data_IF_085064354739
#
_entry.id   IF_085064354739
#
_cell.length_a   1.000
_cell.length_b   1.000
_cell.length_c   1.000
_cell.angle_alpha   90.00
_cell.angle_beta   90.00
_cell.angle_gamma   90.00
#
_symmetry.space_group_name_H-M   'P 1'
#
loop_
_entity.id
_entity.type
_entity.pdbx_description
1 polymer ?
#
# COMPACT_ATOMS: atom_id res chain seq x y z
N UNK A 1 2.85 -1.40 12.95
CA UNK A 1 4.41 -1.23 11.74
C UNK A 1 5.39 -2.35 11.82
N UNK A 2 5.96 -2.29 12.75
CA UNK A 2 6.86 -3.05 13.20
C UNK A 2 6.79 -4.37 12.87
N UNK A 3 5.42 -4.93 13.89
CA UNK A 3 5.45 -6.40 13.80
C UNK A 3 4.95 -7.40 11.41
N UNK A 4 4.84 -6.06 11.01
CA UNK A 4 4.48 -6.04 9.58
C UNK A 4 5.97 -6.38 8.64
N UNK A 5 7.02 -5.07 9.34
CA UNK A 5 8.13 -5.13 9.20
C UNK A 5 8.97 -6.57 9.37
N UNK A 6 8.82 -7.44 10.56
CA UNK A 6 9.23 -8.32 10.99
C UNK A 6 8.55 -9.92 10.71
N UNK A 7 7.59 -9.82 10.22
CA UNK A 7 6.82 -10.68 9.51
C UNK A 7 7.62 -10.64 7.85
N UNK A 8 7.91 -9.51 6.94
CA UNK A 8 8.27 -9.40 5.99
C UNK A 8 9.90 -9.86 5.83
N UNK A 9 10.60 -9.41 6.52
CA UNK A 9 11.96 -9.89 6.86
C UNK A 9 12.17 -11.11 7.16
N UNK A 10 11.56 -12.28 7.42
CA UNK A 10 11.24 -13.49 7.60
C UNK A 10 11.40 -14.25 6.36
N UNK A 11 10.24 -13.72 5.69
CA UNK A 11 10.22 -14.32 4.42
C UNK A 11 11.62 -14.52 3.02
N UNK A 12 11.64 -15.86 2.84
CA UNK A 12 12.47 -16.54 2.49
C UNK A 12 12.70 -15.98 0.62
N UNK A 13 12.57 -15.26 0.64
CA UNK A 13 12.33 -14.73 -1.27
C UNK A 13 12.99 -13.28 -1.57
N UNK A 14 13.48 -13.02 -2.39
CA UNK A 14 14.05 -12.02 -2.81
C UNK A 14 12.92 -10.56 -2.58
N UNK A 15 13.10 -10.49 -1.49
CA UNK A 15 12.52 -9.34 -0.97
C UNK A 15 12.87 -7.56 -1.36
N UNK A 16 12.47 -6.65 -2.05
CA UNK A 16 12.95 -5.51 -1.31
C UNK A 16 11.97 -4.77 -0.35
N UNK A 17 11.82 -4.15 0.77
CA UNK A 17 11.10 -3.60 1.58
C UNK A 17 11.40 -2.15 1.86
N UNK A 18 10.36 -1.21 1.49
CA UNK A 18 10.64 -0.07 2.03
C UNK A 18 9.72 0.76 2.90
N UNK A 19 10.13 0.96 3.86
CA UNK A 19 9.20 1.12 5.06
C UNK A 19 9.40 2.53 5.42
N UNK A 20 8.45 3.33 5.10
CA UNK A 20 7.79 4.77 5.49
C UNK A 20 7.25 4.85 6.41
N UNK A 21 7.69 5.35 7.80
CA UNK A 21 7.65 5.61 8.91
C UNK A 21 6.72 6.95 9.05
N UNK A 22 6.69 8.30 7.95
CA UNK A 22 5.81 9.47 8.30
C UNK A 22 6.53 9.98 9.61
N UNK A 23 6.03 11.05 10.05
CA UNK A 23 6.66 11.46 11.31
C UNK A 23 6.65 10.78 12.07
N UNK A 24 6.56 9.32 12.43
CA UNK A 24 6.71 8.56 13.62
C UNK A 24 8.34 8.08 13.77
N UNK A 25 9.00 9.42 14.75
CA UNK A 25 10.47 9.17 14.86
C UNK A 25 11.16 7.46 15.61
N UNK A 26 9.93 7.78 16.75
CA UNK A 26 10.27 6.00 17.40
C UNK A 26 10.41 4.90 16.86
N UNK A 27 9.46 4.39 15.86
CA UNK A 27 9.22 3.40 14.68
C UNK A 27 10.42 3.39 13.90
N UNK A 28 10.84 4.91 13.13
CA UNK A 28 11.73 4.66 12.41
C UNK A 28 13.41 4.21 13.02
N UNK A 29 13.21 5.00 14.43
CA UNK A 29 14.57 4.44 14.88
C UNK A 29 15.00 2.93 15.68
N UNK A 30 13.58 2.22 15.81
CA UNK A 30 13.37 1.30 16.20
C UNK A 30 13.21 0.31 15.18
N UNK A 31 13.08 0.26 14.05
CA UNK A 31 13.14 -0.81 13.10
C UNK A 31 14.80 -0.55 12.78
N UNK A 32 15.46 0.81 12.83
CA UNK A 32 16.83 1.12 12.14
C UNK A 32 18.16 0.40 13.48
N UNK A 33 17.31 0.22 14.29
CA UNK A 33 18.43 -0.72 15.55
C UNK A 33 17.98 -1.89 15.24
N UNK A 34 16.83 -2.25 15.45
CA UNK A 34 16.21 -4.07 15.70
C UNK A 34 16.86 -4.55 14.45
N UNK A 35 16.20 -4.23 13.21
CA UNK A 35 16.82 -4.80 11.96
C UNK A 35 17.58 -4.45 10.91
N UNK A 36 19.32 -3.96 11.61
CA UNK A 36 20.28 -3.41 11.18
C UNK A 36 20.98 -4.71 10.10
N UNK A 37 20.37 -5.91 10.62
CA UNK A 37 21.27 -6.87 9.58
C UNK A 37 20.55 -7.07 8.25
N UNK A 38 19.22 -6.94 8.29
CA UNK A 38 18.28 -6.60 6.90
C UNK A 38 18.70 -5.52 6.22
N UNK A 39 19.12 -4.44 6.94
CA UNK A 39 19.39 -3.17 6.21
C UNK A 39 21.07 -2.97 5.32
N UNK A 40 21.64 -3.62 6.39
CA UNK A 40 23.16 -3.66 5.81
C UNK A 40 23.38 -4.92 4.66
N UNK A 41 22.37 -6.03 4.65
CA UNK A 41 22.29 -6.76 3.40
C UNK A 41 21.70 -6.37 2.14
N UNK A 42 21.01 -5.04 2.33
CA UNK A 42 19.77 -4.26 1.44
C UNK A 42 18.65 -4.98 0.99
N UNK A 43 17.84 -5.48 2.02
CA UNK A 43 16.75 -5.85 1.98
C UNK A 43 15.63 -5.07 2.28
N UNK A 44 15.78 -4.13 3.47
CA UNK A 44 14.76 -3.19 4.20
C UNK A 44 15.72 -2.03 4.11
N UNK A 45 15.08 -1.05 3.47
CA UNK A 45 15.30 0.30 3.61
C UNK A 45 14.10 0.88 4.62
N UNK A 46 14.19 1.87 5.45
CA UNK A 46 13.78 2.29 6.42
C UNK A 46 13.63 3.99 6.16
N UNK A 47 12.75 4.44 5.72
CA UNK A 47 12.51 5.80 5.56
C UNK A 47 11.66 6.97 6.94
N UNK A 48 11.76 8.23 6.73
CA UNK A 48 11.52 8.81 7.89
C UNK A 48 10.30 9.24 6.96
N UNK A 49 9.91 10.78 7.13
CA UNK A 49 8.81 11.63 6.39
C UNK A 49 9.23 11.63 5.08
N UNK A 50 8.58 11.81 3.65
CA UNK A 50 9.60 11.64 2.54
C UNK A 50 8.27 12.96 1.86
N UNK A 51 8.63 13.00 1.18
CA UNK A 51 7.65 14.61 0.16
C UNK A 51 7.51 14.02 -1.17
N UNK A 52 8.15 12.63 -1.33
CA UNK A 52 8.17 11.90 -3.00
C UNK A 52 7.31 10.29 -2.91
N UNK A 53 6.24 10.52 -2.00
CA UNK A 53 5.55 8.99 -1.59
C UNK A 53 5.04 8.28 -3.04
N UNK A 54 4.82 9.32 -4.17
CA UNK A 54 4.40 8.85 -5.15
C UNK A 54 5.61 8.12 -5.95
N UNK A 55 7.08 8.35 -6.10
CA UNK A 55 8.13 7.99 -6.43
C UNK A 55 8.09 5.97 -6.15
N UNK A 56 8.25 6.46 -5.05
CA UNK A 56 8.20 5.11 -3.74
C UNK A 56 7.38 3.68 -4.52
N UNK A 57 5.74 4.76 -4.25
CA UNK A 57 4.61 3.88 -5.28
C UNK A 57 5.05 3.25 -6.73
N UNK A 58 5.28 4.00 -7.55
CA UNK A 58 5.54 3.76 -8.62
C UNK A 58 6.94 2.84 -9.11
N UNK A 59 7.71 3.05 -7.62
CA UNK A 59 9.24 1.94 -8.28
C UNK A 59 8.63 0.66 -6.94
N UNK A 60 7.34 0.25 -6.40
CA UNK A 60 6.57 -1.09 -6.23
C UNK A 60 5.59 -1.89 -6.90
N UNK A 61 6.03 -2.79 -6.52
CA UNK A 61 4.71 -3.68 -7.21
C UNK A 61 3.28 -4.22 -5.99
N UNK A 62 3.82 -3.83 -5.30
CA UNK A 62 2.45 -3.63 -3.99
C UNK A 62 2.59 -2.68 -3.01
N UNK A 63 1.47 -1.89 -2.15
CA UNK A 63 2.14 -1.50 -0.92
C UNK A 63 0.88 -2.46 0.07
N UNK A 64 1.47 -2.48 1.30
CA UNK A 64 1.15 -2.72 2.38
C UNK A 64 0.92 -1.75 3.43
N UNK A 65 -0.80 -1.14 3.40
CA UNK A 65 -1.30 -0.14 4.57
C UNK A 65 -2.45 0.14 5.08
N UNK A 66 -3.02 0.92 5.37
CA UNK A 66 -4.34 1.11 5.61
C UNK A 66 -5.55 1.87 4.64
N UNK A 67 -6.20 1.89 4.56
CA UNK A 67 -6.78 2.26 3.38
C UNK A 67 -7.56 3.57 3.35
N UNK A 68 -6.58 4.19 3.44
CA UNK A 68 -6.44 5.69 3.94
C UNK A 68 -7.75 6.52 2.47
N UNK A 69 -8.74 7.41 2.61
CA UNK A 69 -8.47 7.82 1.10
C UNK A 69 -7.76 8.13 0.17
N UNK A 70 -6.90 8.95 0.48
CA UNK A 70 -5.69 9.84 -0.71
C UNK A 70 -4.88 8.71 -0.98
N UNK A 71 -4.08 7.94 -0.10
CA UNK A 71 -3.65 6.61 -0.66
C UNK A 71 -3.90 5.34 -1.46
N UNK A 72 -5.85 5.43 -0.94
CA UNK A 72 -6.29 4.77 -1.73
C UNK A 72 -6.62 5.07 -3.45
N UNK A 73 -6.63 6.02 -3.39
CA UNK A 73 -6.67 6.67 -4.45
C UNK A 73 -5.83 7.05 -5.35
N UNK A 74 -4.63 7.26 -4.79
CA UNK A 74 -3.16 7.04 -5.35
C UNK A 74 -2.66 6.08 -5.54
N UNK A 75 -3.40 4.76 -5.48
CA UNK A 75 -2.73 3.10 -5.23
C UNK A 75 -3.98 2.62 -6.59
N UNK A 76 -4.74 3.20 -6.80
CA UNK A 76 -5.62 2.57 -8.28
C UNK A 76 -5.45 3.58 -9.24
N UNK A 77 -4.98 4.95 -9.21
CA UNK A 77 -4.53 5.46 -10.29
C UNK A 77 -3.22 5.18 -10.84
N UNK A 78 -2.40 4.66 -9.91
CA UNK A 78 -1.06 3.49 -10.56
C UNK A 78 -1.27 2.24 -10.72
N UNK A 79 -2.82 2.11 -10.25
CA UNK A 79 -2.88 0.76 -10.65
C UNK A 79 -1.78 -0.17 -9.63
N UNK A 80 -1.85 0.16 -8.40
CA UNK A 80 -0.49 -0.91 -7.44
C UNK A 80 -1.49 -1.48 -6.60
N UNK A 81 -1.54 -2.53 -6.56
CA UNK A 81 -2.28 -3.89 -5.84
C UNK A 81 -1.98 -3.43 -4.07
N UNK A 82 -2.87 -3.69 -3.29
CA UNK A 82 -2.73 -2.72 -2.38
C UNK A 82 -3.08 -4.75 -1.11
N UNK A 83 -2.41 -4.39 0.07
CA UNK A 83 -2.37 -5.46 1.08
C UNK A 83 -2.99 -4.83 2.48
N UNK A 84 -4.00 -5.02 2.74
CA UNK A 84 -4.55 -4.18 4.05
C UNK A 84 -4.39 -4.93 5.51
N UNK A 85 -3.48 -4.80 5.99
CA UNK A 85 -3.09 -5.17 7.32
C UNK A 85 -4.02 -4.97 8.79
N UNK A 86 -4.56 -4.08 8.19
CA UNK A 86 -6.05 -3.72 9.12
C UNK A 86 -6.49 -2.13 8.86
N UNK A 87 -7.72 -1.70 8.93
CA UNK A 87 -8.20 -0.38 8.95
C UNK A 87 -8.65 0.21 10.03
N UNK A 88 -8.74 1.47 9.72
CA UNK A 88 -10.04 2.38 11.29
C UNK A 88 -11.67 1.88 10.93
N UNK A 89 -12.45 1.85 12.19
CA UNK A 89 -13.84 1.92 11.92
C UNK A 89 -14.10 3.41 11.31
N UNK A 90 -15.46 3.22 10.51
CA UNK A 90 -15.98 3.87 9.57
C UNK A 90 -15.28 3.96 8.33
N UNK A 91 -14.78 5.35 7.66
CA UNK A 91 -14.49 5.49 5.88
C UNK A 91 -13.35 4.11 6.09
N UNK A 92 -12.21 3.78 6.70
CA UNK A 92 -11.38 3.06 6.19
C UNK A 92 -11.62 1.55 6.43
N UNK A 93 -12.85 1.44 6.52
CA UNK A 93 -13.71 0.22 6.89
C UNK A 93 -14.61 -0.06 5.37
N UNK A 94 -15.33 1.15 5.34
CA UNK A 94 -16.21 1.06 4.00
C UNK A 94 -14.71 0.91 2.67
N UNK A 95 -13.93 1.48 2.58
CA UNK A 95 -12.93 1.71 1.62
C UNK A 95 -12.30 0.44 1.58
N UNK A 96 -11.82 -0.22 2.85
CA UNK A 96 -11.37 -1.66 2.57
C UNK A 96 -12.86 -2.96 1.99
N UNK A 97 -13.90 -2.58 2.17
CA UNK A 97 -14.98 -3.15 1.94
C UNK A 97 -14.90 -3.33 0.31
N UNK A 98 -15.13 -2.12 -0.31
CA UNK A 98 -15.10 -1.99 -1.77
C UNK A 98 -13.66 -2.11 -2.26
N UNK A 99 -12.83 -2.44 -1.99
CA UNK A 99 -11.56 -2.52 -2.39
C UNK A 99 -11.70 -4.06 -2.34
N UNK A 100 -12.21 -4.74 -1.90
CA UNK A 100 -11.86 -6.29 -1.54
C UNK A 100 -12.90 -6.96 -2.32
N UNK A 101 -14.06 -6.33 -2.14
CA UNK A 101 -15.11 -6.77 -2.92
C UNK A 101 -15.03 -6.85 -4.40
N UNK A 102 -14.42 -5.60 -4.79
CA UNK A 102 -13.75 -5.29 -6.06
C UNK A 102 -12.41 -5.65 -6.64
N UNK A 103 -11.86 -7.14 -5.99
CA UNK A 103 -10.48 -7.72 -6.23
C UNK A 103 -9.64 -6.96 -6.79
N UNK A 104 -9.59 -5.13 -5.71
CA UNK A 104 -8.77 -4.17 -6.00
C UNK A 104 -7.39 -4.50 -4.72
N UNK A 105 -7.59 -5.51 -3.78
CA UNK A 105 -6.93 -5.09 -2.12
C UNK A 105 -7.13 -6.77 -1.55
N UNK A 106 -6.11 -7.19 -0.90
CA UNK A 106 -6.14 -8.41 -0.27
C UNK A 106 -6.03 -7.67 1.27
N UNK A 107 -7.21 -7.61 2.19
CA UNK A 107 -7.69 -8.29 3.35
C UNK A 107 -6.88 -9.03 4.29
N UNK A 108 -5.44 -9.01 5.16
CA UNK A 108 -5.24 -10.13 5.69
C UNK A 108 -5.39 -10.10 7.15
N UNK A 109 -5.77 -11.08 7.89
CA UNK A 109 -6.51 -11.40 9.11
C UNK A 109 -5.62 -11.22 10.63
N UNK A 110 -4.01 -11.56 10.10
CA UNK A 110 -2.91 -11.61 11.04
C UNK A 110 -1.70 -11.77 10.00
N UNK A 111 -0.09 -11.70 10.90
CA UNK A 111 0.72 -11.84 10.64
C UNK A 111 1.21 -13.04 9.70
N UNK A 112 0.45 -13.96 9.96
CA UNK A 112 0.65 -15.85 9.19
C UNK A 112 -0.19 -15.48 7.68
N UNK A 113 -0.90 -14.89 7.79
CA UNK A 113 -2.05 -14.69 6.63
C UNK A 113 -1.13 -13.67 5.94
N UNK A 114 -0.77 -12.32 6.53
CA UNK A 114 -0.08 -11.76 5.79
C UNK A 114 1.28 -12.59 4.88
N UNK A 115 2.12 -12.78 5.75
CA UNK A 115 3.18 -13.87 4.88
C UNK A 115 3.02 -14.98 3.84
N UNK A 116 1.93 -15.71 4.14
CA UNK A 116 1.18 -16.52 3.28
C UNK A 116 0.86 -15.99 1.76
N UNK A 117 0.34 -14.90 1.82
CA UNK A 117 -0.22 -13.51 0.92
C UNK A 117 1.29 -13.29 -0.27
N UNK A 118 2.12 -12.80 0.77
CA UNK A 118 3.32 -11.85 0.15
C UNK A 118 3.83 -13.24 -0.82
N UNK A 119 4.31 -14.59 0.01
CA UNK A 119 4.71 -16.21 -0.60
C UNK A 119 4.14 -15.97 -1.84
N UNK A 120 2.85 -16.09 -1.73
CA UNK A 120 2.24 -16.17 -2.92
C UNK A 120 2.04 -15.56 -3.62
N UNK A 121 2.17 -13.85 -4.10
CA UNK A 121 2.14 -12.87 -4.71
C UNK A 121 3.56 -13.36 -5.52
N UNK A 122 4.77 -13.28 -4.84
CA UNK A 122 5.59 -13.80 -5.37
C UNK A 122 6.05 -14.80 -6.18
N UNK A 123 5.51 -16.23 -6.36
CA UNK A 123 5.44 -17.14 -6.44
C UNK A 123 4.21 -17.07 -7.34
N UNK A 124 3.75 -16.59 -7.57
CA UNK A 124 2.13 -16.37 -8.84
C UNK A 124 2.02 -14.52 -9.58
N UNK A 125 3.38 -14.42 -10.15
CA UNK A 125 3.21 -12.73 -10.68
C UNK A 125 1.78 -12.30 -11.31
N UNK A 126 1.09 -13.11 -11.81
CA UNK A 126 0.04 -13.31 -12.21
C UNK A 126 -1.31 -12.81 -11.60
N UNK A 127 -1.23 -13.08 -10.18
CA UNK A 127 -1.67 -12.66 -9.00
C UNK A 127 -1.62 -10.90 -8.79
N UNK A 128 -0.75 -10.32 -9.16
CA UNK A 128 -0.64 -9.04 -8.87
C UNK A 128 -0.79 -8.55 -10.40
N UNK A 129 -0.98 -9.09 -11.21
CA UNK A 129 -1.54 -8.47 -12.95
C UNK A 129 -3.30 -8.48 -12.77
N UNK A 130 -2.98 -9.76 -12.08
CA UNK A 130 -5.27 -9.57 -12.12
C UNK A 130 -5.29 -8.23 -11.21
N UNK A 131 -5.31 -7.94 -10.01
CA UNK A 131 -5.64 -7.18 -9.00
C UNK A 131 -5.13 -5.69 -9.33
N UNK A 132 -4.29 -5.46 -10.32
CA UNK A 132 -4.02 -4.37 -11.13
C UNK A 132 -5.08 -4.10 -12.01
N UNK A 133 -5.17 -4.81 -12.60
CA UNK A 133 -6.17 -4.83 -14.18
C UNK A 133 -7.51 -4.36 -13.52
N UNK A 134 -8.20 -4.80 -12.10
CA UNK A 134 -9.08 -4.49 -11.54
C UNK A 134 -9.52 -3.31 -11.40
N UNK A 135 -8.43 -2.17 -11.34
CA UNK A 135 -8.52 -1.06 -11.20
C UNK A 135 -8.64 0.26 -12.07
N UNK A 136 -8.13 -0.73 -13.40
CA UNK A 136 -8.21 0.02 -14.99
C UNK A 136 -10.09 0.93 -15.11
N UNK A 137 -10.49 0.45 -14.51
CA UNK A 137 -11.97 1.23 -15.09
C UNK A 137 -12.04 1.94 -14.33
N UNK A 138 -12.61 2.19 -12.78
CA UNK A 138 -12.22 3.07 -11.59
C UNK A 138 -11.20 3.82 -11.54
N UNK A 139 -9.40 4.08 -12.22
CA UNK A 139 -8.69 4.46 -12.40
C UNK A 139 -8.76 5.63 -13.36
N UNK A 140 -9.87 5.09 -14.62
CA UNK A 140 -10.13 6.18 -15.48
C UNK A 140 -11.33 7.20 -15.43
N UNK A 141 -11.99 6.59 -14.10
CA UNK A 141 -13.08 7.63 -13.91
C UNK A 141 -12.42 8.80 -12.85
N UNK A 142 -11.41 9.07 -12.36
CA UNK A 142 -10.92 9.78 -11.95
C UNK A 142 -9.89 11.16 -12.67
N UNK A 143 -10.41 12.38 -12.72
CA UNK A 143 -10.33 13.02 -13.37
C UNK A 143 -10.18 14.72 -12.35
N UNK A 144 -9.07 15.57 -12.22
CA UNK A 144 -9.14 16.35 -11.80
C UNK A 144 -9.53 17.33 -12.18
N UNK A 145 -9.77 17.33 -13.77
CA UNK A 145 -10.97 18.66 -14.54
C UNK A 145 -12.25 18.73 -14.09
N UNK A 146 -12.54 17.01 -14.07
CA UNK A 146 -14.33 16.33 -13.63
C UNK A 146 -14.23 17.09 -12.56
N UNK A 147 -13.46 17.64 -11.60
CA UNK A 147 -13.84 17.86 -10.22
C UNK A 147 -13.58 19.59 -9.93
N UNK A 148 -12.82 20.54 -11.07
CA UNK A 148 -12.98 21.25 -11.07
C UNK A 148 -13.88 22.04 -11.98
N UNK A 149 -14.63 21.03 -13.11
CA UNK A 149 -15.74 21.32 -14.06
C UNK A 149 -17.21 21.33 -12.79
N UNK A 150 -17.25 20.27 -11.66
CA UNK A 150 -18.43 20.10 -11.34
C UNK A 150 -18.42 21.48 -9.65
N UNK A 151 -17.15 22.28 -9.59
CA UNK A 151 -16.86 23.55 -9.14
C UNK A 151 -17.27 24.30 -9.45
N UNK A 152 -17.04 24.23 -10.78
CA UNK A 152 -17.23 25.69 -11.48
C UNK A 152 -19.02 25.28 -11.53
N UNK A 153 -20.02 24.65 -11.80
CA UNK A 153 -21.13 24.31 -12.04
C UNK A 153 -21.72 24.30 -10.94
N UNK A 154 -21.68 24.29 -9.25
CA UNK A 154 -21.90 24.91 -8.60
C UNK A 154 -21.35 26.39 -7.77
N UNK A 155 -20.64 27.01 -9.10
CA UNK A 155 -20.93 28.30 -8.27
C UNK A 155 -21.58 29.11 -9.28
N UNK A 156 -22.28 29.11 -10.75
CA UNK A 156 -22.79 29.17 -11.54
C UNK A 156 -24.49 29.16 -10.90
N UNK A 157 -24.75 27.85 -9.91
CA UNK A 157 -25.96 27.99 -9.40
C UNK A 157 -26.54 28.91 -8.47
#
# INVERSE_FOLDING_TARGET
>A
MEEIVETLVTIDYNLKIRAICGNNKEIQNNLNSTYKYFIDKGVLEVYGFVHNVDEFMDMSHCIITKPGGLTTTEAICKRIPMVIPYYLPGQEKENTDYLTFNDMAILVRSNEHLKKIIEKLITHPRALKYISENMDDLAQTYSIDKVVDLGIKFMEE
#
